data_IF_120975480356
#
_entry.id   IF_120975480356
#
_cell.length_a   1.000
_cell.length_b   1.000
_cell.length_c   1.000
_cell.angle_alpha   90.00
_cell.angle_beta   90.00
_cell.angle_gamma   90.00
#
_symmetry.space_group_name_H-M   'P 1'
#
loop_
_entity.id
_entity.type
_entity.pdbx_description
1 polymer ?
#
# COMPACT_ATOMS: atom_id res chain seq x y z
N UNK A 1 15.51 -16.99 11.17
CA UNK A 1 14.38 -15.98 11.53
C UNK A 1 15.21 -14.96 12.33
N UNK A 2 15.53 -14.07 11.94
CA UNK A 2 16.81 -12.90 13.22
C UNK A 2 15.57 -12.31 14.10
N UNK A 3 16.18 -12.58 15.11
CA UNK A 3 15.57 -11.42 16.62
C UNK A 3 14.37 -10.14 16.70
N UNK A 4 14.87 -9.45 15.24
CA UNK A 4 13.96 -8.50 15.11
C UNK A 4 12.52 -8.72 14.44
N UNK A 5 12.47 -9.90 14.51
CA UNK A 5 11.10 -10.06 13.35
C UNK A 5 10.34 -10.63 15.10
N UNK A 6 10.89 -10.92 16.13
CA UNK A 6 9.46 -11.06 16.83
C UNK A 6 8.76 -9.75 17.46
N UNK A 7 9.09 -8.91 17.88
CA UNK A 7 8.78 -7.82 17.67
C UNK A 7 6.82 -7.07 17.22
N UNK A 8 7.46 -7.94 15.87
CA UNK A 8 6.16 -7.67 14.63
C UNK A 8 5.28 -8.44 14.61
N UNK A 9 5.75 -9.54 14.92
CA UNK A 9 4.31 -10.90 15.29
C UNK A 9 3.59 -10.14 16.32
N UNK A 10 3.87 -9.79 17.61
CA UNK A 10 2.79 -9.29 18.25
C UNK A 10 2.48 -8.13 18.73
N UNK A 11 2.31 -7.06 17.13
CA UNK A 11 2.00 -6.02 17.45
C UNK A 11 0.44 -6.63 17.14
N UNK A 12 -0.63 -4.96 17.49
CA UNK A 12 -2.29 -5.62 17.41
C UNK A 12 -1.96 -4.23 16.09
N UNK A 13 -2.79 -4.62 14.74
CA UNK A 13 -2.72 -4.40 13.70
C UNK A 13 -4.21 -4.05 13.46
N UNK A 14 -4.10 -2.77 12.96
CA UNK A 14 -5.92 -2.06 12.56
C UNK A 14 -5.60 -2.05 10.80
N UNK A 15 -6.74 -2.57 10.50
CA UNK A 15 -7.55 -2.26 8.91
C UNK A 15 -8.66 -1.79 8.86
N UNK A 16 -8.62 -0.80 8.55
CA UNK A 16 -9.80 0.35 7.79
C UNK A 16 -9.99 -0.01 6.54
N UNK A 17 -10.76 -0.69 6.18
CA UNK A 17 -11.49 -1.21 4.79
C UNK A 17 -11.37 -1.95 4.27
N UNK A 18 -12.58 -3.08 4.24
CA UNK A 18 -11.89 -4.85 4.33
C UNK A 18 -12.34 -4.96 2.60
N UNK A 19 -11.95 -4.31 1.55
CA UNK A 19 -12.34 -4.68 0.20
C UNK A 19 -11.25 -5.63 -0.42
N UNK A 20 -11.19 -5.85 -2.14
CA UNK A 20 -10.07 -6.71 -2.29
C UNK A 20 -8.53 -6.83 -1.44
N UNK A 21 -7.69 -5.99 -1.00
CA UNK A 21 -6.68 -5.15 -0.76
C UNK A 21 -6.41 -5.84 0.60
N UNK A 22 -7.28 -4.64 1.45
CA UNK A 22 -7.80 -5.26 2.91
C UNK A 22 -8.00 -6.62 3.18
N UNK A 23 -8.82 -7.07 2.57
CA UNK A 23 -8.91 -8.67 2.80
C UNK A 23 -7.48 -9.59 2.39
N UNK A 24 -7.03 -9.32 1.89
CA UNK A 24 -6.13 -10.21 0.86
C UNK A 24 -4.94 -9.93 2.21
N UNK A 25 -4.39 -8.69 3.08
CA UNK A 25 -3.78 -8.47 3.55
C UNK A 25 -4.20 -9.26 5.05
N UNK A 26 -5.13 -9.39 5.29
CA UNK A 26 -6.09 -9.94 6.76
C UNK A 26 -5.72 -11.52 6.47
N UNK A 27 -5.84 -11.97 5.10
CA UNK A 27 -6.01 -13.65 5.05
C UNK A 27 -3.79 -13.59 5.00
N UNK A 28 -3.32 -13.18 4.60
CA UNK A 28 -1.80 -13.51 4.23
C UNK A 28 -1.45 -13.22 5.82
N UNK A 29 -2.03 -12.13 6.50
CA UNK A 29 -1.65 -12.16 7.91
C UNK A 29 -1.77 -13.57 8.94
N UNK A 30 -2.79 -13.79 8.65
CA UNK A 30 -3.63 -15.07 9.34
C UNK A 30 -3.29 -16.32 8.97
N UNK A 31 -2.43 -16.47 7.79
CA UNK A 31 -1.98 -17.50 7.31
C UNK A 31 -0.09 -17.67 7.25
N UNK A 32 0.11 -16.64 7.66
CA UNK A 32 1.58 -16.76 7.78
C UNK A 32 1.82 -16.45 9.17
N UNK A 33 1.33 -17.09 10.31
CA UNK A 33 1.08 -17.18 11.67
C UNK A 33 0.64 -18.65 11.61
N UNK A 34 2.15 -19.40 12.26
CA UNK A 34 2.53 -20.71 12.59
C UNK A 34 1.45 -21.49 13.08
N UNK A 35 0.91 -22.84 12.53
CA UNK A 35 0.28 -23.55 13.16
C UNK A 35 0.23 -23.99 15.01
N UNK A 36 -0.23 -23.45 15.71
CA UNK A 36 -0.08 -23.56 16.67
C UNK A 36 0.40 -22.37 17.78
N UNK A 37 0.41 -21.27 16.76
CA UNK A 37 0.46 -19.64 17.31
C UNK A 37 -1.13 -19.20 17.89
N UNK A 38 -1.88 -19.89 18.26
CA UNK A 38 -2.86 -19.02 18.64
C UNK A 38 -3.50 -18.49 19.21
N UNK A 39 -2.42 -18.05 20.03
CA UNK A 39 -2.29 -17.10 20.96
C UNK A 39 -1.49 -15.83 21.44
N UNK A 40 -0.51 -16.35 20.36
CA UNK A 40 0.72 -15.35 20.71
C UNK A 40 0.70 -14.54 19.36
N UNK A 41 0.13 -14.76 18.22
CA UNK A 41 0.15 -13.96 16.97
C UNK A 41 -0.47 -12.75 17.25
N UNK A 42 -0.23 -11.74 16.42
CA UNK A 42 -0.72 -10.36 15.95
C UNK A 42 -2.71 -10.18 16.26
N UNK A 43 -2.86 -9.44 17.05
CA UNK A 43 -4.12 -9.46 17.38
C UNK A 43 -4.90 -8.29 15.88
N UNK A 44 -5.68 -8.17 15.22
CA UNK A 44 -5.91 -7.83 13.81
C UNK A 44 -7.24 -7.42 14.22
N UNK A 45 -7.89 -5.59 14.10
CA UNK A 45 -8.72 -5.06 14.47
C UNK A 45 -9.32 -4.62 13.08
N UNK A 46 -10.70 -4.92 12.59
CA UNK A 46 -11.33 -4.57 11.49
C UNK A 46 -12.42 -3.86 11.90
N UNK A 47 -12.56 -2.57 10.44
CA UNK A 47 -14.05 -1.80 10.38
C UNK A 47 -14.03 -1.73 8.74
N UNK A 48 -15.06 -1.62 8.32
CA UNK A 48 -15.74 -1.15 6.63
C UNK A 48 -17.08 -0.51 7.47
N UNK A 49 -17.36 0.05 6.19
CA UNK A 49 -18.46 0.73 5.77
C UNK A 49 -19.77 -0.31 5.42
N UNK A 50 -19.25 -1.40 5.04
CA UNK A 50 -19.94 -2.74 4.70
C UNK A 50 -19.78 -3.79 5.85
N UNK A 51 -20.78 -3.94 6.30
CA UNK A 51 -20.94 -4.73 7.74
C UNK A 51 -20.83 -6.18 7.00
N UNK A 52 -21.54 -6.32 6.05
CA UNK A 52 -21.09 -8.03 5.30
C UNK A 52 -19.91 -8.80 5.28
N UNK A 53 -18.99 -7.73 4.37
CA UNK A 53 -17.96 -8.03 4.43
C UNK A 53 -16.79 -8.32 5.68
N UNK A 54 -16.93 -7.84 6.32
CA UNK A 54 -16.56 -8.31 8.02
C UNK A 54 -17.33 -9.39 8.64
N UNK A 55 -18.32 -9.66 8.78
CA UNK A 55 -19.12 -11.60 8.54
C UNK A 55 -18.18 -12.67 7.96
N UNK A 56 -17.54 -12.29 6.85
CA UNK A 56 -16.72 -13.54 6.34
C UNK A 56 -15.13 -13.42 7.12
N UNK A 57 -14.99 -12.96 8.40
CA UNK A 57 -13.56 -13.06 8.87
C UNK A 57 -14.12 -13.06 10.40
N UNK A 58 -14.14 -14.92 10.63
CA UNK A 58 -14.15 -15.11 11.72
C UNK A 58 -12.79 -15.59 12.59
N UNK A 59 -11.62 -15.35 13.24
CA UNK A 59 -10.88 -15.82 14.21
C UNK A 59 -10.76 -15.05 15.45
N UNK A 60 -10.06 -15.99 16.02
CA UNK A 60 -9.92 -15.75 17.52
C UNK A 60 -8.69 -14.33 18.02
N UNK A 61 -8.22 -14.65 16.23
CA UNK A 61 -7.25 -13.22 16.36
C UNK A 61 -7.50 -12.09 15.82
N UNK A 62 -9.15 -12.13 15.38
CA UNK A 62 -9.89 -10.90 14.25
C UNK A 62 -11.09 -10.19 15.85
N UNK A 63 -10.83 -9.36 15.53
CA UNK A 63 -11.70 -8.32 16.38
C UNK A 63 -12.66 -7.34 15.23
N UNK A 64 -13.57 -7.50 15.21
CA UNK A 64 -14.69 -6.08 14.36
C UNK A 64 -14.75 -5.62 15.39
N UNK A 65 -14.40 -4.07 14.45
CA UNK A 65 -14.84 -3.10 15.50
C UNK A 65 -16.07 -1.97 15.02
N UNK A 66 -16.69 -1.54 15.91
CA UNK A 66 -18.09 -0.40 15.49
C UNK A 66 -17.44 0.75 14.50
N UNK A 67 -16.25 1.37 14.63
CA UNK A 67 -16.01 2.35 14.21
C UNK A 67 -14.66 2.27 13.34
N UNK A 68 -13.72 3.33 12.44
CA UNK A 68 -12.49 3.20 12.63
C UNK A 68 -12.16 3.83 13.51
N UNK A 69 -12.04 4.73 14.47
CA UNK A 69 -12.02 5.41 15.75
C UNK A 69 -11.30 4.33 16.67
N UNK A 70 -12.38 3.50 16.89
CA UNK A 70 -11.79 1.83 17.62
C UNK A 70 -10.70 1.14 17.34
N UNK A 71 -11.07 0.95 15.72
CA UNK A 71 -9.92 0.39 15.29
C UNK A 71 -8.29 1.07 15.64
N UNK A 72 -8.44 2.18 15.37
CA UNK A 72 -7.45 3.37 15.60
C UNK A 72 -6.35 3.50 17.15
N UNK A 73 -7.97 3.27 18.19
CA UNK A 73 -7.50 3.33 19.36
C UNK A 73 -7.21 2.14 19.40
N UNK A 74 -7.51 0.62 19.15
CA UNK A 74 -6.27 -0.43 19.91
C UNK A 74 -5.71 -1.06 18.91
N UNK A 75 -4.97 -0.42 17.95
CA UNK A 75 -4.28 -0.90 17.43
C UNK A 75 -2.83 0.19 17.45
N UNK A 76 -1.69 -0.56 17.28
CA UNK A 76 -0.23 -0.13 17.06
C UNK A 76 -0.22 0.47 15.73
N UNK A 77 -0.76 -0.62 14.72
CA UNK A 77 -0.61 0.19 13.48
C UNK A 77 -1.66 -0.19 12.95
N UNK A 78 -1.80 1.22 11.92
CA UNK A 78 -3.22 1.60 11.06
C UNK A 78 -3.20 1.39 9.58
N UNK A 79 -3.73 0.12 8.96
CA UNK A 79 -3.55 -0.06 7.23
C UNK A 79 -4.86 0.75 7.15
N UNK A 80 -4.95 1.80 5.91
CA UNK A 80 -5.93 2.00 5.13
C UNK A 80 -5.93 1.70 4.12
N UNK A 81 -6.79 1.08 3.74
CA UNK A 81 -7.18 0.10 2.33
C UNK A 81 -8.49 0.61 2.43
N UNK A 82 -8.86 1.88 2.55
CA UNK A 82 -9.73 2.80 1.52
C UNK A 82 -9.84 2.79 0.44
N UNK A 83 -10.80 3.71 -0.25
CA UNK A 83 -10.75 4.30 -1.47
C UNK A 83 -10.27 5.50 -1.69
N UNK A 84 -9.15 5.75 -2.46
CA UNK A 84 -8.54 7.03 -2.45
C UNK A 84 -9.51 8.56 -2.21
N UNK A 85 -10.29 8.55 -2.27
CA UNK A 85 -11.29 9.80 -2.00
C UNK A 85 -12.03 9.76 -0.73
N UNK A 86 -11.77 8.62 -0.19
CA UNK A 86 -12.29 8.62 1.55
C UNK A 86 -11.35 8.43 2.22
N UNK A 87 -9.73 8.63 2.05
CA UNK A 87 -8.71 8.53 3.10
C UNK A 87 -8.78 9.84 3.83
N UNK A 88 -8.99 11.00 3.38
CA UNK A 88 -8.87 12.58 4.25
C UNK A 88 -10.48 12.04 5.03
N UNK A 89 -11.29 11.59 5.40
CA UNK A 89 -12.49 11.30 5.99
C UNK A 89 -12.27 10.26 7.13
N UNK A 90 -11.57 9.45 6.85
CA UNK A 90 -11.15 8.37 7.92
C UNK A 90 -9.63 8.42 8.55
N UNK A 91 -8.70 9.35 7.87
CA UNK A 91 -7.43 10.34 8.91
C UNK A 91 -8.38 11.09 9.66
N UNK A 92 -9.21 12.18 9.19
CA UNK A 92 -10.19 12.94 10.24
C UNK A 92 -10.22 12.53 11.70
N UNK A 93 -11.17 11.41 11.13
CA UNK A 93 -11.73 10.19 12.09
C UNK A 93 -10.92 9.84 12.94
N UNK A 94 -9.90 9.06 12.67
CA UNK A 94 -8.62 8.78 13.29
C UNK A 94 -7.58 9.69 14.24
N UNK A 95 -7.43 10.65 13.60
CA UNK A 95 -6.56 11.67 14.29
C UNK A 95 -6.35 11.75 15.50
N UNK A 96 -7.32 11.47 16.29
CA UNK A 96 -7.06 11.96 18.23
C UNK A 96 -6.54 10.60 18.40
N UNK A 97 -6.61 9.31 17.76
CA UNK A 97 -6.05 8.16 18.48
C UNK A 97 -4.61 8.04 17.80
N UNK A 98 -4.55 8.78 16.91
CA UNK A 98 -2.75 8.34 16.33
C UNK A 98 -2.01 9.88 16.47
N UNK A 99 -2.55 10.72 17.60
CA UNK A 99 -1.54 11.99 17.75
C UNK A 99 0.11 10.93 19.36
N UNK A 100 0.68 11.79 19.26
CA UNK A 100 1.89 11.20 19.77
C UNK A 100 2.98 10.65 19.50
N UNK A 101 3.16 10.09 18.10
CA UNK A 101 4.04 9.62 17.56
C UNK A 101 4.76 7.68 17.66
N UNK A 102 4.12 7.55 18.20
CA UNK A 102 3.89 5.98 19.19
C UNK A 102 3.73 5.73 17.31
N UNK A 103 2.60 5.38 17.06
CA UNK A 103 1.67 4.50 16.46
C UNK A 103 1.78 5.04 14.68
N UNK A 104 1.67 3.72 13.89
CA UNK A 104 2.35 4.22 12.24
C UNK A 104 1.13 4.03 11.43
N UNK A 105 0.77 4.79 10.67
CA UNK A 105 0.06 4.51 9.89
C UNK A 105 0.42 4.31 8.34
N UNK A 106 -0.34 3.29 7.84
CA UNK A 106 0.34 2.91 6.25
C UNK A 106 -1.04 2.72 5.24
N UNK A 107 -0.78 3.43 4.38
CA UNK A 107 -1.52 3.89 3.21
C UNK A 107 -1.34 3.16 2.25
N UNK A 108 -2.40 2.26 1.80
CA UNK A 108 -2.54 1.67 0.46
C UNK A 108 -3.09 2.39 -0.77
N UNK A 109 -3.21 3.55 -0.41
CA UNK A 109 -4.39 4.45 -1.39
C UNK A 109 -3.87 4.75 -2.60
N UNK A 110 -4.28 4.05 -3.70
CA UNK A 110 -3.59 5.00 -4.87
C UNK A 110 -3.66 6.33 -5.54
N UNK A 111 -2.36 6.97 -5.32
CA UNK A 111 -2.27 8.58 -5.74
C UNK A 111 -2.69 9.85 -4.60
N UNK A 112 -2.46 8.80 -3.77
CA UNK A 112 -2.63 9.87 -2.21
C UNK A 112 -1.24 10.27 -1.74
N UNK A 113 -0.77 10.91 -1.89
CA UNK A 113 0.80 11.13 -1.24
C UNK A 113 1.02 11.08 0.11
N UNK A 114 1.97 10.52 0.91
CA UNK A 114 2.21 10.86 2.23
C UNK A 114 1.77 12.41 2.80
N UNK A 115 2.71 13.36 2.14
CA UNK A 115 2.55 14.52 2.61
C UNK A 115 1.05 15.20 2.80
N UNK A 116 0.21 14.86 1.85
CA UNK A 116 -1.31 15.19 1.77
C UNK A 116 -1.92 14.41 3.20
N UNK A 117 -1.26 13.26 3.73
CA UNK A 117 -1.84 12.16 4.51
C UNK A 117 -1.04 13.02 5.97
N UNK A 118 -0.13 13.16 5.80
CA UNK A 118 0.52 14.17 7.47
C UNK A 118 0.11 15.58 7.14
N UNK A 119 -0.26 16.23 6.33
CA UNK A 119 -0.95 17.31 6.35
C UNK A 119 -2.27 17.43 6.86
N UNK A 120 -3.63 16.66 6.57
CA UNK A 120 -4.72 16.15 7.21
C UNK A 120 -4.54 15.91 8.90
N UNK A 121 -3.59 15.16 9.25
CA UNK A 121 -3.05 14.95 10.57
C UNK A 121 -3.03 16.16 11.25
N UNK A 122 -1.83 16.96 10.80
CA UNK A 122 -1.78 18.48 11.37
C UNK A 122 -3.29 19.36 11.18
N UNK A 123 -3.71 19.54 10.53
CA UNK A 123 -5.14 20.01 10.13
C UNK A 123 -6.00 19.76 11.15
N UNK A 124 -6.47 18.13 11.20
CA UNK A 124 -7.30 17.70 12.39
C UNK A 124 -6.98 17.97 13.79
N UNK A 125 -5.45 17.98 14.16
CA UNK A 125 -4.63 18.22 15.64
C UNK A 125 -5.05 19.77 16.36
N UNK A 126 -5.41 20.55 15.36
CA UNK A 126 -5.13 22.13 15.49
C UNK A 126 -6.83 21.98 16.16
N UNK A 127 -7.94 21.18 15.65
CA UNK A 127 -9.30 21.64 16.11
C UNK A 127 -9.46 20.92 17.66
N UNK A 128 -8.84 20.10 18.63
CA UNK A 128 -9.11 19.52 19.74
C UNK A 128 -8.36 20.15 20.76
N UNK A 129 -8.07 21.39 20.59
CA UNK A 129 -7.60 22.81 21.71
C UNK A 129 -7.77 23.39 22.38
N UNK A 130 -9.14 23.69 22.14
CA UNK A 130 -10.20 24.49 22.85
C UNK A 130 -11.40 23.62 23.21
N UNK A 131 -10.78 23.50 24.47
CA UNK A 131 -12.61 23.27 25.49
C UNK A 131 -11.82 22.91 26.82
N UNK A 132 -11.17 23.58 28.00
CA UNK A 132 -11.48 23.52 28.92
C UNK A 132 -10.30 25.18 29.31
N UNK A 133 -10.62 25.98 29.47
CA UNK A 133 -10.44 27.25 30.22
C UNK A 133 -11.43 27.47 31.50
N UNK A 134 -11.75 26.90 32.34
CA UNK A 134 -12.02 27.58 33.81
C UNK A 134 -12.04 28.93 33.49
N UNK A 135 -12.68 29.91 33.53
CA UNK A 135 -13.19 31.34 33.50
C UNK A 135 -12.74 31.78 35.30
N UNK A 136 -11.34 31.88 35.16
CA UNK A 136 -11.23 32.21 36.91
C UNK A 136 -11.30 33.87 36.37
N UNK A 137 -12.29 34.91 37.19
CA UNK A 137 -12.57 36.14 36.99
C UNK A 137 -11.18 36.74 37.95
N UNK A 138 -10.44 37.63 38.00
CA UNK A 138 -9.62 38.58 37.68
C UNK A 138 -9.64 40.10 37.51
N UNK A 139 -10.30 40.85 38.47
CA UNK A 139 -10.75 42.13 38.70
C UNK A 139 -9.15 43.06 38.34
N UNK A 140 -8.81 43.87 37.28
CA UNK A 140 -7.41 44.61 37.16
C UNK A 140 -7.95 46.14 37.17
N UNK A 141 -7.86 46.51 38.29
CA UNK A 141 -7.37 48.25 38.59
C UNK A 141 -6.52 48.44 37.01
N UNK A 142 -6.87 49.50 36.99
CA UNK A 142 -6.26 50.16 35.87
C UNK A 142 -4.64 51.18 36.55
N UNK A 143 -3.50 51.38 35.08
CA UNK A 143 -2.63 52.18 35.16
C UNK A 143 -1.12 51.46 35.05
N UNK A 144 -0.40 51.24 33.94
CA UNK A 144 0.50 51.82 33.78
C UNK A 144 0.80 51.70 32.01
N UNK A 145 1.71 52.70 31.71
CA UNK A 145 1.63 52.59 29.97
C UNK A 145 2.80 51.93 30.16
N UNK A 146 3.69 50.86 29.58
CA UNK A 146 4.86 50.36 28.85
C UNK A 146 5.13 49.86 27.90
N UNK A 147 5.61 51.12 27.06
CA UNK A 147 6.01 50.10 25.94
C UNK A 147 6.75 48.80 25.88
N UNK A 148 6.76 48.08 25.71
CA UNK A 148 7.71 46.77 25.66
C UNK A 148 7.19 46.26 24.31
N UNK A 149 8.29 46.00 23.40
CA UNK A 149 7.67 45.03 21.87
C UNK A 149 7.89 43.52 23.10
N UNK A 150 6.92 43.08 22.13
CA UNK A 150 6.78 41.68 22.65
C UNK A 150 6.97 41.25 21.63
N UNK A 151 8.05 40.54 20.60
CA UNK A 151 8.25 39.81 19.88
C UNK A 151 7.41 38.65 20.43
N UNK A 152 5.95 38.20 20.30
CA UNK A 152 5.69 36.90 20.24
C UNK A 152 6.47 35.79 19.66
N UNK A 153 7.23 35.44 20.08
CA UNK A 153 7.72 33.76 19.82
C UNK A 153 6.94 33.19 19.55
N UNK A 154 6.06 32.52 18.19
CA UNK A 154 4.86 31.35 18.05
C UNK A 154 6.20 30.74 18.37
N UNK A 155 6.64 29.96 19.55
CA UNK A 155 6.61 28.63 19.43
C UNK A 155 5.95 27.76 18.68
N UNK A 156 6.15 27.28 17.96
CA UNK A 156 5.33 26.30 16.62
C UNK A 156 4.82 25.36 17.98
N UNK A 157 3.42 25.16 18.00
CA UNK A 157 2.79 23.80 18.91
C UNK A 157 3.45 23.17 17.65
N UNK A 158 4.33 21.57 17.92
CA UNK A 158 4.63 20.88 17.09
C UNK A 158 3.62 20.28 17.19
N UNK A 159 2.79 20.43 15.53
CA UNK A 159 1.89 20.14 15.19
C UNK A 159 2.04 18.54 15.44
N UNK A 160 0.99 17.40 15.45
CA UNK A 160 0.75 15.89 15.94
C UNK A 160 1.41 15.36 14.74
N UNK A 161 2.74 14.82 15.15
CA UNK A 161 3.58 14.38 13.65
C UNK A 161 3.03 12.69 13.82
N UNK A 162 2.75 11.98 12.78
CA UNK A 162 2.15 11.20 12.71
C UNK A 162 3.21 10.57 11.26
N UNK A 163 3.42 8.97 11.57
CA UNK A 163 4.43 7.85 10.86
C UNK A 163 3.93 8.03 9.81
N UNK A 164 4.04 8.05 8.60
CA UNK A 164 3.25 7.60 7.11
C UNK A 164 3.64 6.71 6.81
N UNK A 165 3.83 5.46 6.44
CA UNK A 165 4.26 4.72 5.29
C UNK A 165 3.31 4.66 4.18
N UNK A 166 3.94 4.49 3.05
CA UNK A 166 2.49 4.39 1.34
C UNK A 166 3.48 3.57 0.97
N UNK A 167 2.44 2.08 0.95
CA UNK A 167 2.76 0.78 0.38
C UNK A 167 1.56 0.88 -0.76
N UNK A 168 2.28 0.40 -2.05
CA UNK A 168 1.67 -0.14 -3.33
C UNK A 168 1.53 -1.23 -3.48
N UNK A 169 0.13 -1.83 -3.27
CA UNK A 169 0.50 -3.44 -3.55
C UNK A 169 -0.14 -3.31 -4.56
N UNK A 170 -0.24 -5.02 -5.71
CA UNK A 170 -0.81 -5.52 -6.41
C UNK A 170 -1.88 -6.17 -6.51
N UNK A 171 -2.98 -6.57 -7.12
CA UNK A 171 -3.98 -8.33 -7.18
C UNK A 171 -3.62 -9.41 -6.70
N UNK A 172 -1.76 -9.47 -6.67
CA UNK A 172 -1.43 -10.58 -6.73
C UNK A 172 -1.70 -11.02 -5.00
N UNK A 173 -2.04 -9.64 -4.51
CA UNK A 173 -1.99 -10.31 -2.54
C UNK A 173 -3.20 -11.41 -2.21
N UNK A 174 -4.05 -11.52 -3.41
CA UNK A 174 -5.51 -12.30 -2.93
C UNK A 174 -4.65 -14.35 -3.41
N UNK A 175 -3.08 -14.10 -4.06
CA UNK A 175 -2.95 -15.29 -4.26
C UNK A 175 -1.67 -15.75 -3.81
N UNK A 176 -0.76 -14.42 -2.28
CA UNK A 176 0.07 -13.93 -1.80
C UNK A 176 1.51 -14.12 -2.52
N UNK A 177 1.13 -13.71 -3.96
CA UNK A 177 2.15 -13.26 -4.90
C UNK A 177 2.30 -11.93 -5.26
N UNK A 178 1.86 -10.78 -4.59
CA UNK A 178 1.86 -9.39 -4.81
C UNK A 178 3.46 -9.07 -4.99
N UNK A 179 3.44 -7.70 -5.73
CA UNK A 179 4.30 -7.03 -5.56
C UNK A 179 4.19 -5.87 -4.78
N UNK A 180 4.72 -5.36 -3.95
CA UNK A 180 4.18 -4.59 -2.80
C UNK A 180 5.51 -3.55 -3.06
N UNK A 181 5.54 -1.95 -3.62
CA UNK A 181 6.37 -0.93 -2.87
C UNK A 181 6.48 -0.12 -2.01
N UNK A 182 7.71 0.02 -1.03
CA UNK A 182 6.87 0.51 -0.11
C UNK A 182 7.93 2.15 0.27
N UNK A 183 7.42 3.49 0.37
CA UNK A 183 8.00 4.61 0.70
C UNK A 183 7.70 4.79 2.31
N UNK A 184 8.73 5.86 3.09
CA UNK A 184 8.60 6.38 4.15
C UNK A 184 8.01 7.95 3.77
N UNK A 185 7.16 8.44 4.75
CA UNK A 185 6.65 9.87 4.77
C UNK A 185 7.56 10.11 5.78
N UNK A 186 7.62 11.64 5.87
CA UNK A 186 8.57 12.92 6.69
C UNK A 186 8.92 12.21 7.94
N UNK A 187 8.21 11.72 8.44
CA UNK A 187 8.07 11.57 10.26
C UNK A 187 8.32 9.68 10.23
N UNK A 188 8.33 9.01 9.59
CA UNK A 188 8.64 7.70 9.61
C UNK A 188 10.17 7.17 9.40
N UNK A 189 10.31 6.31 10.46
CA UNK A 189 11.52 5.64 10.37
C UNK A 189 11.76 4.44 9.93
N UNK A 190 13.12 4.19 9.54
CA UNK A 190 13.55 2.63 8.79
C UNK A 190 13.01 1.89 9.71
N UNK A 191 12.61 1.40 11.30
CA UNK A 191 11.87 0.37 11.82
C UNK A 191 10.71 0.54 11.48
N UNK A 192 10.01 1.48 10.90
CA UNK A 192 8.58 1.85 10.76
C UNK A 192 8.52 1.16 8.92
N UNK A 193 9.53 1.71 8.11
CA UNK A 193 9.29 1.14 6.80
C UNK A 193 9.29 -0.79 6.89
N UNK A 194 10.17 -0.90 7.87
CA UNK A 194 10.74 -2.43 8.12
C UNK A 194 9.49 -3.02 8.71
N UNK A 195 8.49 -2.54 9.33
CA UNK A 195 7.23 -3.26 9.94
C UNK A 195 6.41 -3.30 9.03
N UNK A 196 6.50 -2.15 8.20
CA UNK A 196 5.33 -2.17 6.77
C UNK A 196 5.92 -3.76 6.06
N UNK A 197 6.95 -3.67 5.80
CA UNK A 197 7.58 -4.51 4.62
C UNK A 197 7.46 -5.94 5.43
N UNK A 198 7.61 -5.97 6.74
CA UNK A 198 6.90 -7.66 7.25
C UNK A 198 5.51 -7.66 7.32
N UNK A 199 4.58 -6.61 7.57
CA UNK A 199 3.06 -7.32 7.43
C UNK A 199 3.03 -7.10 5.66
N UNK A 200 3.69 -6.77 4.69
CA UNK A 200 2.88 -6.99 3.25
C UNK A 200 3.72 -8.02 3.15
N UNK A 201 5.17 -8.60 3.52
CA UNK A 201 5.46 -10.32 3.18
C UNK A 201 4.87 -11.32 3.43
N UNK A 202 3.49 -11.12 4.05
CA UNK A 202 2.69 -11.70 4.40
C UNK A 202 1.54 -12.47 2.86
N UNK A 203 1.86 -11.38 2.09
CA UNK A 203 0.98 -11.56 0.95
C UNK A 203 1.58 -11.09 -0.62
N UNK A 204 3.02 -11.12 -0.93
CA UNK A 204 3.77 -11.41 -1.69
C UNK A 204 5.73 -10.70 -1.00
N UNK A 205 5.85 -10.21 -2.50
CA UNK A 205 7.44 -9.38 -2.09
C UNK A 205 7.41 -7.76 -1.81
N UNK A 206 8.00 -7.35 -1.13
CA UNK A 206 8.26 -5.84 -1.01
C UNK A 206 9.63 -5.42 -0.93
N UNK A 207 9.40 -4.28 -2.10
CA UNK A 207 10.56 -3.56 -2.22
C UNK A 207 10.54 -2.18 -2.11
N UNK A 208 11.59 -1.76 -1.03
CA UNK A 208 11.80 -0.03 -0.82
C UNK A 208 11.71 0.87 -2.38
N UNK A 209 10.98 2.12 -2.26
CA UNK A 209 11.52 3.16 -3.25
C UNK A 209 11.11 4.24 -2.70
N UNK A 210 11.90 5.42 -4.15
CA UNK A 210 10.99 6.75 -3.58
C UNK A 210 9.67 6.70 -3.77
N UNK A 211 9.20 7.99 -2.86
CA UNK A 211 7.75 8.35 -3.32
C UNK A 211 7.52 8.67 -4.80
N UNK A 212 8.61 8.94 -5.22
CA UNK A 212 8.47 9.88 -7.01
C UNK A 212 8.51 8.91 -7.77
N UNK A 213 9.00 7.27 -7.46
CA UNK A 213 8.87 5.85 -8.24
C UNK A 213 7.82 5.29 -7.95
N UNK A 214 6.87 5.39 -7.26
CA UNK A 214 5.69 5.07 -7.16
C UNK A 214 4.58 4.83 -8.60
N UNK A 215 4.56 5.77 -8.99
CA UNK A 215 4.02 5.51 -10.42
C UNK A 215 4.65 5.01 -11.41
N UNK A 216 5.74 4.71 -11.44
CA UNK A 216 6.41 3.43 -12.13
C UNK A 216 6.18 2.61 -11.90
N UNK A 217 5.99 2.27 -10.29
CA UNK A 217 5.89 0.89 -9.92
C UNK A 217 4.19 0.76 -10.40
N UNK A 218 3.54 1.71 -9.68
CA UNK A 218 2.28 1.40 -10.49
C UNK A 218 1.90 0.93 -12.07
N UNK A 219 2.59 1.50 -12.83
CA UNK A 219 2.66 1.10 -14.42
C UNK A 219 3.02 0.11 -14.40
N UNK A 220 4.04 -0.72 -13.95
CA UNK A 220 5.01 -1.76 -14.22
C UNK A 220 4.22 -3.20 -13.45
N UNK A 221 3.39 -2.96 -12.23
CA UNK A 221 3.72 -4.01 -11.21
C UNK A 221 1.72 -3.64 -11.38
N UNK A 222 0.99 -2.79 -11.00
CA UNK A 222 -0.27 -2.55 -10.22
C UNK A 222 -1.04 -3.18 -11.70
N UNK A 223 -0.68 -1.67 -12.88
CA UNK A 223 -0.94 -2.62 -14.03
C UNK A 223 -0.71 -3.71 -14.82
N UNK A 224 0.81 -3.85 -14.33
CA UNK A 224 1.15 -5.00 -14.97
C UNK A 224 1.09 -6.62 -15.22
N UNK A 225 0.21 -6.97 -13.93
CA UNK A 225 -0.65 -8.17 -13.80
C UNK A 225 -1.64 -8.67 -15.02
N UNK A 226 -2.19 -7.24 -15.34
CA UNK A 226 -3.33 -7.49 -16.84
C UNK A 226 -2.52 -7.28 -17.83
N UNK A 227 -1.36 -6.70 -17.95
CA UNK A 227 -0.34 -6.91 -19.19
C UNK A 227 -0.53 -8.94 -19.21
N UNK A 228 0.51 -9.03 -18.10
CA UNK A 228 0.60 -10.44 -18.55
C UNK A 228 -0.39 -11.27 -18.66
N UNK A 229 -1.56 -10.88 -18.09
CA UNK A 229 -2.87 -11.99 -18.75
C UNK A 229 -3.08 -12.08 -19.79
N UNK A 230 -3.05 -10.95 -20.38
CA UNK A 230 -3.24 -10.30 -21.45
C UNK A 230 -1.85 -11.43 -22.60
N UNK A 231 -0.72 -11.67 -22.42
CA UNK A 231 -0.05 -11.74 -23.02
C UNK A 231 -0.47 -13.86 -22.77
N UNK A 232 -0.76 -13.99 -21.23
CA UNK A 232 -0.95 -15.49 -21.18
C UNK A 232 -2.14 -15.74 -22.04
N UNK A 233 -3.30 -15.30 -21.93
CA UNK A 233 -4.16 -15.45 -22.94
C UNK A 233 -4.10 -15.63 -24.46
N UNK A 234 -2.71 -14.54 -25.08
CA UNK A 234 -2.47 -14.72 -26.24
C UNK A 234 -1.74 -15.76 -26.32
N UNK A 235 -0.75 -16.36 -25.69
CA UNK A 235 0.13 -17.78 -25.99
C UNK A 235 -1.00 -19.15 -26.26
N UNK A 236 -2.29 -18.86 -25.06
CA UNK A 236 -3.49 -19.91 -25.31
C UNK A 236 -3.80 -19.82 -26.42
N UNK A 237 -3.95 -18.98 -26.77
CA UNK A 237 -5.11 -18.35 -27.85
C UNK A 237 -4.25 -19.05 -29.33
N UNK A 238 -2.63 -19.00 -28.59
CA UNK A 238 -1.70 -19.76 -30.30
C UNK A 238 -2.05 -21.58 -29.73
N UNK A 239 -1.79 -22.06 -29.15
CA UNK A 239 -2.10 -23.20 -28.39
C UNK A 239 -3.93 -23.88 -29.20
N UNK A 240 -4.57 -23.20 -28.94
CA UNK A 240 -5.69 -23.41 -29.63
C UNK A 240 -5.62 -23.42 -31.08
N UNK A 241 -5.38 -22.56 -31.88
CA UNK A 241 -4.85 -22.40 -33.46
C UNK A 241 -3.98 -23.97 -33.34
N UNK A 242 -3.25 -24.29 -32.66
CA UNK A 242 -2.56 -25.58 -33.07
C UNK A 242 -3.57 -26.86 -32.60
N UNK A 243 -4.24 -26.49 -32.07
CA UNK A 243 -5.53 -28.04 -31.79
C UNK A 243 -5.70 -28.41 -30.38
N UNK A 244 -4.81 -27.54 -29.79
CA UNK A 244 -4.90 -27.77 -28.16
C UNK A 244 -6.47 -27.33 -27.54
N UNK A 245 -7.00 -27.93 -26.24
CA UNK A 245 -8.69 -27.00 -25.71
C UNK A 245 -7.86 -25.69 -24.99
N UNK A 246 -8.65 -24.72 -24.80
CA UNK A 246 -8.29 -24.04 -24.53
C UNK A 246 -7.92 -23.59 -23.30
N UNK A 247 -8.17 -24.63 -21.87
CA UNK A 247 -8.13 -24.70 -20.85
C UNK A 247 -6.32 -25.25 -20.96
N UNK A 248 -6.31 -26.44 -21.09
CA UNK A 248 -5.39 -27.29 -21.39
C UNK A 248 -3.84 -26.09 -21.62
N UNK A 249 -3.95 -25.66 -23.18
CA UNK A 249 -3.37 -24.19 -23.31
C UNK A 249 -3.26 -23.29 -22.19
N UNK A 250 -4.17 -22.73 -21.73
CA UNK A 250 -4.02 -21.38 -20.92
C UNK A 250 -3.23 -22.08 -19.27
N UNK A 251 -3.65 -23.46 -19.18
CA UNK A 251 -2.55 -24.08 -17.69
C UNK A 251 -1.36 -24.25 -18.34
N UNK A 252 -0.60 -24.84 -19.37
CA UNK A 252 0.48 -24.92 -19.41
C UNK A 252 1.04 -23.72 -20.16
N UNK A 253 0.48 -22.56 -21.00
CA UNK A 253 1.23 -20.98 -21.07
C UNK A 253 1.50 -20.52 -19.54
N UNK A 254 0.30 -20.69 -18.29
CA UNK A 254 0.60 -20.03 -17.07
C UNK A 254 1.89 -20.85 -16.42
N UNK A 255 1.80 -21.63 -16.16
CA UNK A 255 2.93 -23.22 -15.87
C UNK A 255 4.57 -22.89 -16.82
N UNK A 256 4.52 -22.30 -17.56
CA UNK A 256 5.59 -21.83 -18.54
C UNK A 256 6.19 -20.12 -18.14
N UNK A 257 5.21 -19.45 -17.83
CA UNK A 257 5.72 -18.38 -17.48
C UNK A 257 5.72 -18.44 -16.02
N UNK A 258 5.48 -19.22 -15.40
CA UNK A 258 5.63 -19.06 -14.02
C UNK A 258 7.20 -19.57 -14.14
N UNK A 259 7.64 -20.67 -14.98
CA UNK A 259 8.86 -21.25 -14.86
C UNK A 259 10.13 -19.98 -15.37
N UNK A 260 10.02 -19.45 -16.46
CA UNK A 260 10.57 -17.94 -17.32
C UNK A 260 10.79 -16.79 -16.23
N UNK A 261 10.09 -16.73 -15.22
CA UNK A 261 9.76 -15.76 -14.20
C UNK A 261 10.81 -16.08 -12.87
N UNK A 262 10.65 -17.66 -12.13
CA UNK A 262 11.88 -17.94 -11.42
C UNK A 262 13.15 -18.44 -11.91
N UNK A 263 13.42 -18.47 -13.37
CA UNK A 263 14.87 -18.51 -14.13
C UNK A 263 15.26 -16.96 -13.47
N UNK A 264 14.49 -16.18 -14.35
CA UNK A 264 14.85 -14.28 -13.99
C UNK A 264 15.22 -14.04 -12.42
N UNK A 265 14.45 -14.29 -11.48
CA UNK A 265 14.40 -14.50 -10.31
C UNK A 265 15.73 -14.92 -9.35
N UNK A 266 16.17 -16.31 -10.20
CA UNK A 266 17.16 -16.90 -9.70
C UNK A 266 18.12 -16.20 -10.50
N UNK A 267 18.38 -15.38 -10.84
CA UNK A 267 19.51 -14.75 -11.40
C UNK A 267 19.83 -14.49 -12.88
N UNK A 268 19.03 -15.24 -13.81
CA UNK A 268 19.39 -15.90 -15.14
C UNK A 268 18.82 -14.12 -15.99
N UNK A 269 19.68 -14.31 -16.53
CA UNK A 269 19.60 -12.83 -17.86
C UNK A 269 18.68 -13.23 -19.02
N UNK A 270 17.59 -12.30 -19.34
CA UNK A 270 16.60 -13.02 -20.24
C UNK A 270 17.03 -13.26 -21.41
N UNK A 271 18.97 -12.61 -21.90
CA UNK A 271 19.04 -13.17 -23.02
C UNK A 271 19.52 -14.57 -23.26
N UNK A 272 20.51 -15.10 -21.21
CA UNK A 272 20.80 -16.56 -21.48
C UNK A 272 19.60 -17.64 -21.76
N UNK A 273 18.36 -16.79 -21.23
CA UNK A 273 16.96 -18.01 -20.64
C UNK A 273 16.91 -18.22 -22.25
N UNK A 274 16.66 -17.50 -23.43
CA UNK A 274 16.58 -17.01 -24.90
C UNK A 274 17.90 -18.17 -25.61
N UNK A 275 18.96 -18.08 -25.31
CA UNK A 275 20.12 -18.62 -26.28
C UNK A 275 19.63 -20.06 -25.34
N UNK A 276 19.89 -20.61 -24.07
CA UNK A 276 19.34 -21.94 -23.74
C UNK A 276 18.46 -22.78 -24.51
N UNK A 277 17.35 -21.99 -25.02
CA UNK A 277 16.06 -22.77 -25.26
C UNK A 277 16.09 -22.46 -27.21
N UNK A 278 17.32 -21.47 -27.60
CA UNK A 278 17.44 -21.44 -29.04
C UNK A 278 18.68 -22.45 -29.40
N UNK A 279 18.00 -23.28 -30.05
CA UNK A 279 18.43 -24.00 -31.33
C UNK A 279 18.68 -23.80 -32.73
N UNK A 280 20.06 -23.84 -33.81
CA UNK A 280 19.81 -23.52 -35.23
C UNK A 280 18.76 -23.87 -36.12
N UNK A 281 17.98 -23.30 -36.29
CA UNK A 281 16.59 -23.89 -36.97
C UNK A 281 15.65 -24.32 -36.34
N UNK A 282 15.72 -23.87 -34.90
CA UNK A 282 14.63 -24.78 -33.64
C UNK A 282 13.71 -23.91 -33.72
N UNK A 283 12.54 -24.56 -32.90
CA UNK A 283 11.12 -23.90 -33.10
C UNK A 283 11.25 -22.87 -32.11
N UNK A 284 11.83 -22.55 -31.12
CA UNK A 284 12.03 -21.02 -30.17
C UNK A 284 12.73 -20.36 -30.88
N UNK A 285 13.66 -20.02 -31.76
CA UNK A 285 14.32 -19.36 -33.18
C UNK A 285 13.10 -18.55 -34.21
N UNK A 286 12.67 -19.47 -34.25
CA UNK A 286 10.84 -19.28 -35.25
C UNK A 286 10.19 -18.70 -34.68
N UNK A 287 9.97 -18.96 -33.84
CA UNK A 287 8.68 -18.03 -32.30
C UNK A 287 9.37 -16.50 -32.06
N UNK A 288 10.41 -16.24 -31.63
CA UNK A 288 11.37 -15.40 -31.94
C UNK A 288 11.34 -14.39 -32.81
N UNK A 289 11.59 -14.95 -33.83
CA UNK A 289 11.52 -14.29 -34.63
C UNK A 289 9.81 -13.41 -35.26
N UNK A 290 8.86 -14.63 -34.96
CA UNK A 290 7.99 -13.91 -35.19
C UNK A 290 7.17 -12.90 -34.27
N UNK A 291 7.52 -12.76 -32.67
CA UNK A 291 7.39 -12.14 -32.09
C UNK A 291 8.35 -10.54 -32.06
N UNK A 292 9.35 -10.53 -32.26
CA UNK A 292 10.67 -9.13 -32.86
C UNK A 292 10.03 -8.49 -34.55
N UNK A 293 9.19 -9.43 -35.18
CA UNK A 293 8.76 -8.89 -36.45
C UNK A 293 7.48 -8.38 -36.02
N UNK A 294 6.51 -8.56 -35.23
CA UNK A 294 5.21 -7.77 -34.36
C UNK A 294 5.50 -6.64 -33.68
N UNK A 295 6.80 -6.42 -33.34
CA UNK A 295 7.68 -5.52 -32.58
C UNK A 295 6.40 -5.39 -30.89
N UNK A 296 6.64 -6.93 -31.29
CA UNK A 296 5.96 -7.46 -29.28
C UNK A 296 6.49 -7.03 -28.37
N UNK A 297 8.35 -6.48 -27.89
CA UNK A 297 9.04 -6.02 -26.99
C UNK A 297 8.48 -4.37 -27.01
N UNK A 298 8.45 -3.71 -27.92
CA UNK A 298 8.26 -2.45 -28.20
C UNK A 298 6.66 -2.01 -27.61
N UNK A 299 5.94 -2.56 -28.24
CA UNK A 299 4.38 -3.37 -27.46
C UNK A 299 3.89 -2.95 -26.18
N UNK A 300 4.94 -3.94 -25.38
CA UNK A 300 4.83 -3.95 -23.79
C UNK A 300 5.69 -2.98 -23.45
N UNK A 301 7.00 -2.55 -23.60
CA UNK A 301 7.58 -1.38 -23.56
C UNK A 301 6.41 0.04 -22.96
N UNK A 302 5.23 0.56 -24.70
CA UNK A 302 5.02 0.96 -24.40
C UNK A 302 3.55 1.10 -23.74
N UNK A 303 2.78 -0.33 -22.88
CA UNK A 303 2.23 -0.24 -22.30
C UNK A 303 2.26 -0.28 -20.93
N UNK A 304 3.26 -0.28 -20.20
CA UNK A 304 3.80 0.38 -19.14
C UNK A 304 4.36 1.98 -19.14
N UNK A 305 5.43 2.29 -20.34
CA UNK A 305 5.38 3.84 -20.22
C UNK A 305 3.83 4.75 -19.97
N UNK A 306 2.53 3.88 -21.09
CA UNK A 306 1.37 4.62 -20.99
C UNK A 306 0.16 4.67 -20.13
N UNK A 307 0.77 3.46 -18.98
CA UNK A 307 0.26 3.44 -17.69
C UNK A 307 0.68 3.95 -16.66
N UNK A 308 2.10 4.34 -16.36
CA UNK A 308 2.81 5.26 -15.74
C UNK A 308 2.76 6.44 -15.81
N UNK A 309 2.72 6.94 -17.32
CA UNK A 309 1.96 8.26 -17.71
C UNK A 309 0.44 8.86 -17.24
N UNK A 310 -0.59 7.98 -17.21
CA UNK A 310 -1.98 7.61 -16.67
C UNK A 310 -2.19 8.22 -14.38
N UNK A 311 -0.89 7.08 -13.90
CA UNK A 311 -0.84 6.88 -13.09
C UNK A 311 -0.53 8.77 -12.41
N UNK A 312 0.66 9.14 -12.97
CA UNK A 312 1.09 10.62 -12.86
C UNK A 312 0.01 11.52 -12.80
N UNK A 313 -0.99 11.54 -13.78
CA UNK A 313 -1.86 12.46 -14.49
C UNK A 313 -2.72 12.59 -13.69
N UNK A 314 -3.35 11.03 -12.60
CA UNK A 314 -4.28 10.59 -11.44
C UNK A 314 -3.68 11.38 -10.42
N UNK A 315 -2.10 11.40 -10.18
CA UNK A 315 -1.61 11.27 -9.17
C UNK A 315 -1.66 13.29 -9.17
N UNK A 316 -1.15 13.81 -9.46
CA UNK A 316 -1.70 15.35 -10.21
C UNK A 316 -3.50 16.08 -9.88
N UNK A 317 -4.27 15.03 -10.60
CA UNK A 317 -5.37 15.36 -10.21
C UNK A 317 -5.64 15.51 -9.00
N UNK A 318 -5.18 14.36 -8.18
CA UNK A 318 -5.76 14.67 -6.95
C UNK A 318 -4.97 15.89 -5.98
N UNK A 319 -3.61 15.81 -6.39
CA UNK A 319 -2.86 16.87 -5.50
C UNK A 319 -3.74 18.13 -5.65
N UNK A 320 -4.31 18.92 -6.97
CA UNK A 320 -4.69 19.75 -6.92
C UNK A 320 -6.77 19.89 -5.99
N UNK A 321 -6.85 18.64 -6.33
CA UNK A 321 -7.67 18.73 -5.67
C UNK A 321 -7.81 18.80 -4.49
N UNK A 322 -6.73 17.98 -3.71
CA UNK A 322 -6.10 18.56 -2.30
C UNK A 322 -6.31 19.65 -1.95
N UNK A 323 -5.10 20.80 -2.63
CA UNK A 323 -5.11 21.73 -3.10
C UNK A 323 -6.18 23.20 -2.62
N UNK A 324 -6.83 22.51 -3.23
CA UNK A 324 -8.74 23.31 -3.46
C UNK A 324 -9.57 23.07 -2.67
N UNK A 325 -9.11 22.07 -1.65
CA UNK A 325 -10.50 21.83 -0.64
C UNK A 325 -9.53 22.54 0.41
N UNK A 326 -8.50 22.67 0.56
CA UNK A 326 -7.78 23.67 1.74
C UNK A 326 -7.78 25.17 1.72
N UNK A 327 -7.98 25.53 0.57
CA UNK A 327 -8.83 26.56 0.53
C UNK A 327 -9.59 27.38 0.58
N UNK A 328 -10.35 26.47 1.34
CA UNK A 328 -11.75 26.76 0.95
C UNK A 328 -12.27 26.97 3.02
#
# INVERSE_FOLDING_TARGET
MNARNSGAAKKRIGIVGVGNIGASILRGLLAAAEPGAAEEGARIFLSDVDKERLGFFSSSRVVVCESNAEVAEKSEVVILAVKPNDVRKVVEEISPFLSGGQKVLISVAAGVPTSAVENWFAEAGVGVGVEAGVGVGVEAEAGVEAEAGVEAGVEGREGARVKVVRVMPNVGARVREAVSAVCRGKYATEEDEELAKWIFSAVGTVHSVKESELDVVTGLSGSGIAFFAEVLDAVAAGGVHEGLPYELSLAIAAETAVGAARLVLAGEKPSAIKEMTASPGGTTVRGLYALESRAVKAAMMMAVIAATRRAREIAEQKSRQIKNQNSK
#
